data_IF_169214931138
#
_entry.id   IF_169214931138
#
_cell.length_a   1.000
_cell.length_b   1.000
_cell.length_c   1.000
_cell.angle_alpha   90.00
_cell.angle_beta   90.00
_cell.angle_gamma   90.00
#
_symmetry.space_group_name_H-M   'P 1'
#
loop_
_entity.id
_entity.type
_entity.pdbx_description
1 polymer ?
#
# COMPACT_ATOMS: atom_id res chain seq x y z
N UNK A 1 15.45 -9.69 30.61
CA UNK A 1 13.76 -9.01 29.99
C UNK A 1 13.46 -7.56 30.93
N UNK A 2 13.56 -7.71 31.86
CA UNK A 2 13.56 -6.40 32.94
C UNK A 2 14.02 -5.52 33.14
N UNK A 3 15.06 -5.54 32.23
CA UNK A 3 16.41 -4.90 32.37
C UNK A 3 17.15 -3.75 31.51
N UNK A 4 16.75 -4.46 30.57
CA UNK A 4 16.62 -3.29 29.09
C UNK A 4 15.71 -2.51 28.88
N UNK A 5 14.21 -2.66 29.12
CA UNK A 5 13.06 -1.68 29.21
C UNK A 5 13.44 -0.72 30.23
N UNK A 6 13.93 -0.76 31.70
CA UNK A 6 14.32 0.31 32.73
C UNK A 6 15.08 1.36 31.83
N UNK A 7 16.43 0.11 31.20
CA UNK A 7 17.44 1.73 30.12
C UNK A 7 16.70 2.56 29.10
N UNK A 8 16.30 1.54 28.93
CA UNK A 8 15.35 2.86 27.52
C UNK A 8 14.56 3.76 28.10
N UNK A 9 13.48 3.08 29.10
CA UNK A 9 12.83 4.39 29.53
C UNK A 9 13.67 5.49 30.35
N UNK A 10 14.27 5.00 30.81
CA UNK A 10 15.70 6.08 31.47
C UNK A 10 16.35 7.01 30.58
N UNK A 11 16.31 6.85 28.94
CA UNK A 11 17.18 7.51 27.67
C UNK A 11 16.63 8.50 27.62
N UNK A 12 15.15 8.82 28.07
CA UNK A 12 13.91 9.33 27.55
C UNK A 12 12.56 8.95 26.79
N UNK A 13 12.55 7.44 26.29
CA UNK A 13 11.49 6.82 25.58
C UNK A 13 10.39 6.92 26.40
N UNK A 14 9.31 7.28 25.71
CA UNK A 14 7.78 7.05 26.40
C UNK A 14 7.36 5.83 26.29
N UNK A 15 7.42 4.77 25.87
CA UNK A 15 7.19 3.13 25.83
C UNK A 15 8.25 2.65 24.74
N UNK A 16 8.49 1.29 25.34
CA UNK A 16 9.37 -0.04 24.61
C UNK A 16 8.65 -0.88 23.72
N UNK A 17 8.19 -1.23 22.69
CA UNK A 17 7.99 -2.10 21.54
C UNK A 17 8.65 -3.37 21.30
N UNK A 18 8.94 -4.46 22.14
CA UNK A 18 10.19 -5.65 21.68
C UNK A 18 10.01 -6.17 20.79
N UNK A 19 11.22 -6.42 19.48
CA UNK A 19 11.07 -7.02 18.42
C UNK A 19 10.59 -8.72 18.77
N UNK A 20 10.20 -9.64 18.03
CA UNK A 20 9.23 -9.18 16.91
C UNK A 20 8.41 -9.16 17.50
N UNK A 21 7.42 -7.61 17.14
CA UNK A 21 6.24 -7.02 17.46
C UNK A 21 5.17 -7.43 16.34
N UNK A 22 3.33 -7.10 16.85
CA UNK A 22 2.11 -7.23 15.93
C UNK A 22 2.03 -5.63 16.00
N UNK A 23 1.01 -5.55 15.30
CA UNK A 23 0.63 -4.35 14.96
C UNK A 23 -0.35 -3.47 16.04
N UNK A 24 -0.81 -5.00 17.02
CA UNK A 24 -1.58 -4.34 18.07
C UNK A 24 -0.96 -3.85 19.60
N UNK A 25 0.82 -4.06 19.36
CA UNK A 25 1.35 -3.84 20.08
C UNK A 25 1.67 -2.25 20.09
N UNK A 26 1.80 -2.04 18.73
CA UNK A 26 2.28 -0.44 18.73
C UNK A 26 0.76 0.31 19.19
N UNK A 27 0.13 -0.30 18.33
CA UNK A 27 -1.71 0.48 18.49
C UNK A 27 -2.09 0.56 19.94
N UNK A 28 -1.90 0.05 20.69
CA UNK A 28 -1.71 -0.07 22.16
C UNK A 28 -0.62 0.76 22.97
N UNK A 29 0.62 1.05 22.47
CA UNK A 29 1.54 1.94 22.83
C UNK A 29 1.03 3.42 22.75
N UNK A 30 0.48 3.40 21.08
CA UNK A 30 0.06 4.72 20.90
C UNK A 30 -0.97 5.34 21.60
N UNK A 31 -2.12 4.28 21.86
CA UNK A 31 -3.87 4.36 22.97
C UNK A 31 -3.11 4.98 23.96
N UNK A 32 -2.32 4.37 24.59
CA UNK A 32 -1.72 4.75 26.10
C UNK A 32 -1.15 6.55 25.84
N UNK A 33 0.05 6.71 25.21
CA UNK A 33 0.69 7.42 25.01
C UNK A 33 -0.42 8.75 25.08
N UNK A 34 -1.59 8.56 23.81
CA UNK A 34 -1.99 10.11 23.23
C UNK A 34 -3.20 9.83 23.98
N UNK A 35 -3.04 8.77 24.71
CA UNK A 35 -4.83 8.72 25.83
C UNK A 35 -5.98 8.57 24.73
N UNK A 36 -6.16 8.30 23.57
CA UNK A 36 -6.69 7.59 22.69
C UNK A 36 -7.50 6.35 22.93
N UNK A 37 -8.88 6.06 22.32
CA UNK A 37 -9.33 5.03 22.08
C UNK A 37 -9.60 4.50 20.35
N UNK A 38 -8.92 3.72 20.07
CA UNK A 38 -9.41 3.16 18.46
C UNK A 38 -10.77 2.98 18.82
N UNK A 39 -11.53 3.49 17.37
CA UNK A 39 -12.66 3.17 16.77
C UNK A 39 -12.13 2.30 15.83
N UNK A 40 -12.75 0.92 15.31
CA UNK A 40 -12.28 -0.14 14.36
C UNK A 40 -13.42 -0.09 13.33
N UNK A 41 -13.67 1.08 12.18
CA UNK A 41 -14.54 1.03 11.70
C UNK A 41 -14.12 -0.07 10.94
N UNK A 42 -14.89 -0.99 10.64
CA UNK A 42 -15.21 -1.99 9.17
C UNK A 42 -15.99 -1.20 8.07
N UNK A 43 -15.42 -0.24 7.15
CA UNK A 43 -15.71 0.17 6.03
C UNK A 43 -15.80 -0.82 5.06
N UNK A 44 -17.43 -1.09 4.73
CA UNK A 44 -17.48 -2.04 3.88
C UNK A 44 -17.46 -0.94 2.07
N UNK A 45 -16.22 -1.26 1.78
CA UNK A 45 -16.12 0.09 0.75
C UNK A 45 -17.05 -0.91 -0.41
N UNK A 46 -17.90 0.16 -0.62
CA UNK A 46 -18.76 -0.32 -1.63
C UNK A 46 -17.87 -0.67 -2.66
N UNK A 47 -18.69 -2.35 -2.90
CA UNK A 47 -18.24 -2.99 -4.47
C UNK A 47 -18.53 -2.16 -5.74
N UNK A 48 -17.51 -0.79 -5.69
CA UNK A 48 -17.27 -0.29 -7.05
C UNK A 48 -17.37 -1.55 -8.32
N UNK A 49 -18.42 -1.51 -9.24
CA UNK A 49 -18.37 -2.26 -10.16
C UNK A 49 -16.90 -2.73 -10.84
N UNK A 50 -16.47 -3.50 -10.52
CA UNK A 50 -15.25 -4.18 -10.59
C UNK A 50 -15.18 -4.26 -12.14
N UNK A 51 -14.04 -2.70 -12.63
CA UNK A 51 -14.09 -2.74 -14.16
C UNK A 51 -12.83 -3.76 -14.34
N UNK A 52 -13.80 -4.72 -15.26
CA UNK A 52 -12.62 -6.04 -15.97
C UNK A 52 -11.09 -5.90 -16.47
N UNK A 53 -9.85 -5.49 -15.66
CA UNK A 53 -8.69 -5.21 -16.83
C UNK A 53 -8.05 -6.40 -17.04
N UNK A 54 -8.73 -7.40 -17.66
CA UNK A 54 -8.49 -8.63 -17.75
C UNK A 54 -7.75 -8.71 -19.50
N UNK A 55 -8.30 -7.99 -20.41
CA UNK A 55 -8.22 -7.86 -21.09
C UNK A 55 -6.65 -6.75 -21.59
N UNK A 56 -6.58 -5.86 -20.53
CA UNK A 56 -5.63 -4.68 -20.90
C UNK A 56 -4.23 -5.58 -21.20
N UNK A 57 -3.48 -5.53 -21.70
CA UNK A 57 -2.25 -6.09 -22.13
C UNK A 57 -1.07 -4.66 -22.09
N UNK A 58 -0.55 -5.12 -20.86
CA UNK A 58 0.80 -4.59 -20.39
C UNK A 58 2.21 -4.99 -20.31
N UNK A 59 3.52 -3.99 -21.13
CA UNK A 59 4.40 -4.59 -21.23
C UNK A 59 5.00 -5.30 -19.40
N UNK A 60 5.13 -6.46 -19.76
CA UNK A 60 5.71 -7.32 -18.40
C UNK A 60 6.83 -6.22 -17.36
N UNK A 61 7.80 -5.71 -17.86
CA UNK A 61 8.58 -4.99 -17.12
C UNK A 61 7.95 -3.80 -16.76
N UNK A 62 6.98 -2.76 -17.17
CA UNK A 62 6.22 -1.94 -16.56
C UNK A 62 5.32 -2.39 -15.13
N UNK A 63 4.72 -3.80 -15.78
CA UNK A 63 3.84 -4.46 -14.71
C UNK A 63 4.59 -4.43 -13.17
N UNK A 64 5.95 -5.23 -13.54
CA UNK A 64 7.16 -5.45 -12.66
C UNK A 64 7.58 -4.67 -12.10
N UNK A 65 8.03 -3.69 -12.46
CA UNK A 65 8.36 -2.39 -12.04
C UNK A 65 7.05 -1.88 -11.02
N UNK A 66 6.02 -1.71 -11.50
CA UNK A 66 5.00 -1.06 -10.61
C UNK A 66 4.67 -2.13 -9.59
N UNK A 67 4.79 -3.47 -9.39
CA UNK A 67 4.30 -3.98 -8.56
C UNK A 67 5.78 -4.58 -7.48
N UNK A 68 6.85 -4.46 -8.00
CA UNK A 68 7.73 -3.35 -6.68
C UNK A 68 7.51 -2.32 -6.13
N UNK A 69 7.36 -1.41 -6.79
CA UNK A 69 7.22 -0.05 -6.25
C UNK A 69 5.76 0.16 -5.30
N UNK A 70 4.39 -0.85 -5.41
CA UNK A 70 3.65 -0.91 -4.87
C UNK A 70 4.06 -1.84 -3.46
N UNK A 71 4.83 -2.65 -3.61
CA UNK A 71 5.65 -3.82 -2.64
C UNK A 71 6.29 -2.78 -1.36
N UNK A 72 7.38 -1.58 -2.31
CA UNK A 72 7.94 -0.85 -1.16
C UNK A 72 7.30 0.49 -0.96
N UNK A 73 6.39 0.76 -1.35
CA UNK A 73 5.14 1.65 -1.44
C UNK A 73 5.73 3.33 -1.67
N UNK A 74 6.62 3.03 -2.78
CA UNK A 74 7.26 3.88 -3.36
C UNK A 74 6.10 4.58 -4.34
N UNK A 75 5.62 6.14 -3.95
CA UNK A 75 4.99 7.21 -4.60
C UNK A 75 5.75 7.10 -5.54
N UNK A 76 7.09 7.64 -5.85
CA UNK A 76 7.37 8.15 -6.63
C UNK A 76 7.63 7.31 -8.42
N UNK A 77 8.14 5.84 -7.83
CA UNK A 77 8.08 4.91 -8.95
C UNK A 77 6.92 4.82 -9.25
N UNK A 78 5.81 4.72 -8.55
CA UNK A 78 4.42 4.36 -8.87
C UNK A 78 4.03 5.46 -9.84
N UNK A 79 4.14 6.80 -9.70
CA UNK A 79 4.00 7.62 -10.35
C UNK A 79 4.91 8.25 -11.90
N UNK A 80 6.16 7.50 -11.75
CA UNK A 80 6.68 7.12 -12.71
C UNK A 80 6.27 6.47 -13.93
N UNK A 81 5.26 5.14 -13.54
CA UNK A 81 5.08 3.93 -14.07
C UNK A 81 3.23 4.35 -14.82
N UNK A 82 2.86 4.94 -13.98
CA UNK A 82 1.54 5.55 -14.11
C UNK A 82 1.87 6.47 -14.84
N UNK A 83 2.86 7.59 -15.37
CA UNK A 83 2.81 8.30 -16.59
C UNK A 83 3.13 7.62 -17.76
N UNK A 84 4.07 6.54 -17.49
CA UNK A 84 4.58 5.87 -18.98
C UNK A 84 3.69 5.24 -19.14
N UNK A 85 2.46 4.94 -18.62
CA UNK A 85 0.96 4.30 -19.02
C UNK A 85 0.20 5.34 -19.78
N UNK A 86 -0.01 6.53 -19.88
CA UNK A 86 -0.95 7.64 -20.07
C UNK A 86 -0.26 7.71 -21.15
N UNK A 87 0.96 7.60 -21.18
CA UNK A 87 1.59 7.79 -22.51
C UNK A 87 1.13 7.17 -24.14
N UNK A 88 0.43 5.76 -23.36
CA UNK A 88 -0.14 4.79 -24.19
C UNK A 88 -1.19 5.37 -24.64
N UNK A 89 -1.61 4.53 -25.60
CA UNK A 89 -3.30 4.93 -26.10
C UNK A 89 -4.40 3.92 -26.00
N UNK A 90 -5.55 4.06 -25.71
CA UNK A 90 -6.35 3.01 -25.20
C UNK A 90 -6.86 3.01 -23.87
N UNK A 91 -7.22 1.20 -23.63
CA UNK A 91 -7.37 0.53 -22.59
C UNK A 91 -6.27 1.14 -21.07
N UNK A 92 -4.91 0.84 -21.63
CA UNK A 92 -3.40 1.15 -20.58
C UNK A 92 -4.06 2.73 -19.84
N UNK A 93 -4.17 3.28 -20.94
CA UNK A 93 -4.40 5.10 -20.12
C UNK A 93 -5.68 4.79 -19.08
N UNK A 94 -6.67 4.23 -19.63
CA UNK A 94 -7.92 4.57 -18.48
C UNK A 94 -7.48 3.75 -17.11
N UNK A 95 -6.33 2.43 -17.65
CA UNK A 95 -6.30 1.66 -16.57
C UNK A 95 -5.48 2.39 -15.57
N UNK A 96 -4.49 3.17 -16.19
CA UNK A 96 -3.57 4.59 -15.29
C UNK A 96 -4.48 5.24 -14.52
N UNK A 97 -5.75 6.00 -15.37
CA UNK A 97 -6.44 6.83 -14.45
C UNK A 97 -6.66 6.22 -13.15
N UNK A 98 -7.68 4.91 -13.58
CA UNK A 98 -8.08 4.37 -12.23
C UNK A 98 -6.91 3.50 -11.15
N UNK A 99 -5.73 3.45 -11.43
CA UNK A 99 -4.44 2.98 -10.60
C UNK A 99 -4.53 4.53 -10.29
N UNK A 100 -4.32 5.52 -10.79
CA UNK A 100 -4.29 7.05 -9.80
C UNK A 100 -4.98 7.14 -8.74
N UNK A 101 -6.43 7.20 -9.08
CA UNK A 101 -7.52 6.86 -7.76
C UNK A 101 -7.01 6.25 -6.43
N UNK A 102 -7.05 4.86 -6.82
CA UNK A 102 -6.61 3.85 -5.83
C UNK A 102 -5.28 4.20 -5.02
N UNK A 103 -3.97 4.76 -5.82
CA UNK A 103 -2.70 5.25 -5.12
C UNK A 103 -3.13 6.74 -4.31
N UNK A 104 -3.96 7.64 -4.80
CA UNK A 104 -4.67 9.01 -3.83
C UNK A 104 -5.42 8.19 -2.60
N UNK A 105 -5.62 7.36 -2.63
CA UNK A 105 -6.84 6.57 -1.34
C UNK A 105 -5.47 5.85 -0.66
N UNK A 106 -3.86 5.88 -0.96
CA UNK A 106 -2.96 5.17 -0.51
C UNK A 106 -3.44 3.56 -0.78
N UNK A 107 -4.19 3.15 -1.56
CA UNK A 107 -4.42 1.98 -1.64
C UNK A 107 -3.58 1.17 -2.23
N UNK A 108 -2.49 0.74 -1.70
CA UNK A 108 -1.52 -0.20 -2.76
C UNK A 108 -1.64 -1.75 -2.64
N UNK A 109 -2.36 -1.87 -1.92
CA UNK A 109 -3.11 -3.26 -1.82
C UNK A 109 -3.80 -3.64 -3.16
N UNK A 110 -5.25 -2.90 -3.31
CA UNK A 110 -6.00 -2.80 -4.04
C UNK A 110 -5.31 -2.73 -5.55
N UNK A 111 -3.41 -1.78 -5.53
CA UNK A 111 -3.00 -1.75 -7.07
C UNK A 111 -2.83 -3.16 -7.19
N UNK A 112 -2.09 -3.53 -6.18
CA UNK A 112 -1.40 -4.86 -6.51
C UNK A 112 -2.43 -5.77 -7.04
N UNK A 113 -3.82 -5.93 -6.26
CA UNK A 113 -4.78 -6.82 -6.89
C UNK A 113 -4.91 -6.57 -8.28
N UNK A 114 -5.35 -5.40 -8.34
CA UNK A 114 -6.05 -5.41 -10.36
C UNK A 114 -4.30 -5.43 -10.98
N UNK A 115 -3.20 -5.92 -10.60
CA UNK A 115 -2.29 -6.00 -11.19
C UNK A 115 -1.95 -6.90 -11.60
N UNK A 116 -2.32 -8.23 -10.44
CA UNK A 116 -2.51 -9.61 -10.62
C UNK A 116 -3.92 -10.19 -11.81
N UNK A 117 -4.58 -9.53 -12.01
CA UNK A 117 -6.03 -10.25 -12.68
C UNK A 117 -5.65 -9.35 -14.12
N UNK A 118 -4.45 -8.73 -14.67
CA UNK A 118 -4.41 -8.19 -15.77
C UNK A 118 -3.10 -8.97 -16.36
N UNK A 119 -3.56 -9.22 -18.16
CA UNK A 119 -2.55 -10.53 -18.97
C UNK A 119 -1.27 -9.62 -18.90
N UNK A 120 -0.02 -10.07 -18.88
CA UNK A 120 0.87 -9.81 -19.06
C UNK A 120 1.70 -10.20 -20.46
N UNK A 121 2.34 -9.61 -21.23
CA UNK A 121 3.00 -10.01 -23.15
C UNK A 121 4.25 -10.18 -22.32
N UNK A 122 4.86 -11.30 -22.64
CA UNK A 122 6.72 -11.26 -22.65
C UNK A 122 6.95 -10.72 -24.67
N UNK A 123 7.56 -9.67 -23.48
CA UNK A 123 8.01 -8.83 -24.98
C UNK A 123 9.32 -8.48 -25.08
#
# INVERSE_FOLDING_TARGET
>A
MDHERREILQAGFDDFVAKPFRLEDIAVSLAHLLGVVYEYVCEEIPAEEAVNWSQVVLDEKLVARMQEAAELFSVTDIEACLREMEQLSGEPRQLAAHLRQLRQHHDMRSILEVLREMQHVPR
#
